data_IF_169810575492
#
_entry.id   IF_169810575492
#
_cell.length_a   1.000
_cell.length_b   1.000
_cell.length_c   1.000
_cell.angle_alpha   90.00
_cell.angle_beta   90.00
_cell.angle_gamma   90.00
#
_symmetry.space_group_name_H-M   'P 1'
#
loop_
_entity.id
_entity.type
_entity.pdbx_description
1 polymer ?
#
# COMPACT_ATOMS: atom_id res chain seq x y z
N UNK A 1 5.10 -10.93 8.55
CA UNK A 1 4.78 -9.39 7.89
C UNK A 1 6.50 -9.18 6.94
N UNK A 2 7.54 -9.29 7.99
CA UNK A 2 8.83 -8.78 7.79
C UNK A 2 9.14 -9.57 6.54
N UNK A 3 8.99 -10.57 6.36
CA UNK A 3 9.74 -11.75 5.45
C UNK A 3 8.94 -11.33 3.97
N UNK A 4 7.43 -10.58 4.02
CA UNK A 4 7.52 -9.68 2.39
C UNK A 4 8.04 -8.46 2.14
N UNK A 5 8.12 -8.06 3.16
CA UNK A 5 8.49 -6.54 3.20
C UNK A 5 10.40 -6.93 2.69
N UNK A 6 10.85 -7.81 3.17
CA UNK A 6 11.92 -8.01 2.67
C UNK A 6 12.07 -8.72 0.93
N UNK A 7 11.13 -9.50 0.98
CA UNK A 7 10.88 -9.78 -0.60
C UNK A 7 10.51 -8.80 -1.53
N UNK A 8 9.96 -7.18 -1.21
CA UNK A 8 9.41 -6.25 -1.57
C UNK A 8 10.90 -5.93 -1.65
N UNK A 9 12.00 -5.31 -0.87
CA UNK A 9 13.27 -5.03 -1.24
C UNK A 9 14.02 -5.66 -2.24
N UNK A 10 13.80 -7.11 -2.44
CA UNK A 10 14.28 -7.88 -3.11
C UNK A 10 13.98 -7.50 -4.78
N UNK A 11 12.75 -7.61 -4.77
CA UNK A 11 12.20 -7.16 -6.10
C UNK A 11 12.52 -5.33 -6.32
N UNK A 12 12.36 -4.87 -5.74
CA UNK A 12 12.89 -3.23 -5.79
C UNK A 12 14.39 -3.58 -6.22
N UNK A 13 15.38 -4.33 -5.60
CA UNK A 13 16.55 -4.33 -6.01
C UNK A 13 16.69 -5.14 -7.15
N UNK A 14 15.98 -5.41 -8.17
CA UNK A 14 15.85 -5.99 -9.15
C UNK A 14 16.48 -7.34 -9.03
N UNK A 15 16.68 -8.01 -8.19
CA UNK A 15 16.84 -9.88 -7.81
C UNK A 15 16.34 -10.54 -8.79
N UNK A 16 16.96 -11.97 -8.97
CA UNK A 16 15.97 -12.90 -10.33
C UNK A 16 16.02 -13.70 -9.01
N UNK A 17 16.36 -14.03 -8.14
CA UNK A 17 16.47 -14.78 -7.02
C UNK A 17 16.82 -14.90 -5.76
N UNK A 18 15.66 -15.51 -4.83
CA UNK A 18 15.96 -15.45 -3.39
C UNK A 18 16.41 -16.49 -2.80
N UNK A 19 16.83 -16.43 -1.99
CA UNK A 19 17.64 -18.14 -1.41
C UNK A 19 17.57 -17.56 0.33
N UNK A 20 16.48 -17.74 0.68
CA UNK A 20 16.34 -18.37 2.44
C UNK A 20 16.69 -18.77 2.91
N UNK A 21 17.30 -18.62 4.32
CA UNK A 21 17.95 -19.83 4.92
C UNK A 21 17.28 -19.58 5.65
N UNK A 22 16.63 -20.91 5.96
CA UNK A 22 15.90 -21.23 7.35
C UNK A 22 16.21 -23.03 7.73
N UNK A 23 15.77 -23.25 8.99
CA UNK A 23 16.32 -24.55 9.12
C UNK A 23 15.00 -25.77 8.43
N UNK A 24 13.83 -25.05 8.21
CA UNK A 24 13.50 -26.34 7.55
C UNK A 24 12.17 -25.34 6.46
N UNK A 25 11.29 -25.91 6.03
CA UNK A 25 10.14 -25.63 5.12
C UNK A 25 8.89 -25.22 6.87
N UNK A 26 8.78 -23.89 6.60
CA UNK A 26 7.04 -23.90 7.41
C UNK A 26 6.31 -23.45 6.78
N UNK A 27 4.76 -23.13 6.84
CA UNK A 27 3.69 -22.80 6.30
C UNK A 27 3.80 -21.20 5.67
N UNK A 28 4.43 -20.30 6.44
CA UNK A 28 4.55 -19.61 6.47
C UNK A 28 6.10 -18.78 5.48
N UNK A 29 6.94 -19.99 5.35
CA UNK A 29 8.01 -20.07 4.28
C UNK A 29 7.62 -20.51 2.81
N UNK A 30 6.60 -21.25 2.98
CA UNK A 30 5.72 -22.20 1.80
C UNK A 30 5.15 -20.82 1.46
N UNK A 31 4.34 -20.14 1.82
CA UNK A 31 3.63 -18.60 1.64
C UNK A 31 4.47 -17.46 1.11
N UNK A 32 5.85 -17.66 1.86
CA UNK A 32 6.83 -16.68 0.98
C UNK A 32 7.30 -17.28 -0.56
N UNK A 33 7.49 -18.45 -0.37
CA UNK A 33 7.65 -18.71 -1.23
C UNK A 33 6.92 -18.75 -2.53
N UNK A 34 5.20 -19.18 -2.63
CA UNK A 34 4.67 -18.97 -3.69
C UNK A 34 4.68 -17.39 -4.08
N UNK A 35 4.42 -16.07 -2.85
CA UNK A 35 4.40 -14.68 -3.21
C UNK A 35 5.38 -14.62 -3.92
N UNK A 36 7.09 -14.93 -4.02
CA UNK A 36 8.28 -14.80 -4.69
C UNK A 36 8.09 -15.08 -6.08
N UNK A 37 7.23 -16.53 -6.07
CA UNK A 37 7.25 -17.27 -7.56
C UNK A 37 6.35 -16.52 -8.30
N UNK A 38 5.10 -16.27 -7.53
CA UNK A 38 3.98 -15.26 -8.31
C UNK A 38 4.61 -13.92 -8.91
N UNK A 39 5.38 -13.11 -8.05
CA UNK A 39 6.19 -12.12 -8.66
C UNK A 39 7.34 -12.62 -9.72
N UNK A 40 7.88 -13.71 -10.23
CA UNK A 40 8.48 -13.83 -10.92
C UNK A 40 9.91 -14.49 -10.92
N UNK A 41 10.05 -14.11 -9.12
CA UNK A 41 11.28 -15.05 -8.55
C UNK A 41 11.28 -16.25 -8.58
N UNK A 42 12.60 -16.55 -8.89
CA UNK A 42 13.25 -18.43 -8.23
C UNK A 42 13.26 -18.20 -6.47
N UNK A 43 12.83 -19.31 -5.75
CA UNK A 43 12.65 -19.17 -4.24
C UNK A 43 13.37 -20.42 -3.53
N UNK A 44 14.74 -20.61 -3.09
CA UNK A 44 15.17 -21.46 -2.37
C UNK A 44 15.56 -21.39 -1.51
N UNK A 45 15.42 -22.49 -0.62
CA UNK A 45 15.53 -22.71 0.88
C UNK A 45 16.74 -23.14 1.09
N UNK A 46 17.47 -22.15 1.57
CA UNK A 46 18.91 -23.00 2.42
C UNK A 46 18.86 -23.24 3.78
N UNK A 47 19.34 -24.57 4.25
CA UNK A 47 19.74 -24.61 6.34
C UNK A 47 20.66 -24.40 6.16
N UNK A 48 21.63 -23.85 5.74
CA UNK A 48 23.12 -23.23 6.21
C UNK A 48 23.94 -22.62 4.79
N UNK A 49 25.27 -22.51 5.33
CA UNK A 49 26.51 -22.00 4.37
C UNK A 49 26.44 -22.73 3.34
N UNK A 50 26.29 -23.79 3.61
CA UNK A 50 27.64 -24.25 2.63
C UNK A 50 26.70 -24.97 1.40
N UNK A 51 25.16 -25.07 1.72
CA UNK A 51 23.96 -25.05 0.33
C UNK A 51 24.71 -23.37 -0.73
N UNK A 52 24.93 -22.76 -0.19
CA UNK A 52 25.14 -21.47 -0.68
C UNK A 52 26.06 -21.43 -2.00
N UNK A 53 26.99 -22.25 -2.09
CA UNK A 53 27.52 -22.66 -2.99
C UNK A 53 27.46 -22.98 -4.28
N UNK A 54 26.75 -23.96 -4.06
CA UNK A 54 25.39 -24.39 -5.18
C UNK A 54 24.49 -23.77 -5.97
N UNK A 55 24.35 -22.43 -5.22
CA UNK A 55 22.96 -21.80 -5.66
C UNK A 55 23.82 -20.47 -6.07
N UNK A 56 24.70 -20.25 -5.73
CA UNK A 56 25.67 -18.84 -6.03
C UNK A 56 26.58 -19.19 -6.66
N UNK A 57 27.22 -17.98 -8.24
CA UNK A 57 28.21 -18.64 -8.78
C UNK A 57 28.84 -16.96 -8.71
N UNK A 58 30.31 -17.05 -9.03
CA UNK A 58 31.26 -16.13 -9.05
C UNK A 58 30.95 -14.67 -9.96
N UNK A 59 29.88 -14.84 -11.01
CA UNK A 59 29.22 -14.18 -11.78
C UNK A 59 27.90 -13.03 -10.88
N UNK A 60 27.50 -13.52 -10.28
CA UNK A 60 26.42 -13.25 -9.71
C UNK A 60 26.34 -12.49 -8.63
N UNK A 61 25.72 -11.33 -8.49
CA UNK A 61 25.60 -10.14 -7.27
C UNK A 61 24.66 -10.59 -6.26
N UNK A 62 25.08 -10.55 -5.35
CA UNK A 62 24.01 -10.83 -4.11
C UNK A 62 23.83 -9.63 -3.22
N UNK A 63 22.75 -9.67 -3.11
CA UNK A 63 22.08 -8.68 -1.81
C UNK A 63 22.09 -9.71 -0.81
N UNK A 64 22.28 -9.03 0.05
CA UNK A 64 22.16 -9.93 1.62
C UNK A 64 21.57 -9.33 2.40
N UNK A 65 20.15 -9.42 3.01
CA UNK A 65 19.45 -8.92 4.06
C UNK A 65 19.44 -9.55 5.39
N UNK A 66 20.13 -8.74 6.24
CA UNK A 66 19.97 -9.28 7.53
C UNK A 66 18.94 -9.76 8.43
N UNK A 67 18.78 -10.52 9.42
CA UNK A 67 17.45 -11.15 9.72
C UNK A 67 17.34 -10.02 10.65
N UNK A 68 15.40 -9.59 10.58
CA UNK A 68 14.74 -8.78 11.44
C UNK A 68 14.87 -7.62 10.79
N UNK A 69 15.87 -7.15 9.81
CA UNK A 69 15.72 -5.78 9.12
C UNK A 69 14.48 -5.20 8.11
N UNK A 70 13.90 -3.98 8.75
CA UNK A 70 12.96 -3.76 8.23
C UNK A 70 13.86 -2.22 7.81
N UNK A 71 13.89 -2.27 6.00
CA UNK A 71 14.06 -0.91 5.72
C UNK A 71 13.19 -0.18 4.01
N UNK A 72 12.96 0.73 4.24
CA UNK A 72 12.03 1.22 3.34
C UNK A 72 12.42 0.91 1.73
N UNK A 73 11.86 0.29 0.73
CA UNK A 73 12.87 -0.29 -0.49
C UNK A 73 12.92 1.35 -1.46
N UNK A 74 12.13 1.52 -1.27
CA UNK A 74 12.71 2.88 -2.51
C UNK A 74 14.08 3.87 -1.56
N UNK A 75 13.96 3.76 -0.67
CA UNK A 75 15.55 4.87 0.61
C UNK A 75 16.36 3.61 0.23
N UNK A 76 16.02 2.07 0.28
CA UNK A 76 17.37 0.81 0.28
C UNK A 76 17.94 1.30 -0.90
N UNK A 77 17.38 1.04 -2.31
CA UNK A 77 17.70 1.07 -3.43
C UNK A 77 18.46 2.34 -3.96
N UNK A 78 17.93 3.56 -3.78
CA UNK A 78 18.83 4.90 -3.67
C UNK A 78 20.18 4.85 -3.11
N UNK A 79 20.39 3.91 -1.99
CA UNK A 79 21.80 3.62 -1.61
C UNK A 79 22.99 2.78 -2.37
N UNK A 80 21.86 2.38 -3.08
CA UNK A 80 23.54 1.09 -4.38
C UNK A 80 23.05 1.54 -5.49
N UNK A 81 22.64 2.97 -6.10
CA UNK A 81 22.54 3.48 -7.41
C UNK A 81 24.16 3.97 -7.76
N UNK A 82 24.83 3.77 -7.14
CA UNK A 82 26.60 3.99 -7.42
C UNK A 82 26.73 2.49 -8.46
N UNK A 83 27.96 2.66 -8.69
CA UNK A 83 28.90 1.35 -9.50
C UNK A 83 29.26 0.43 -8.98
N UNK A 84 29.35 0.49 -8.02
CA UNK A 84 30.46 -0.25 -6.88
C UNK A 84 29.38 -1.27 -5.59
N UNK A 85 29.03 -2.22 -5.69
CA UNK A 85 29.13 -2.97 -4.53
C UNK A 85 29.63 -2.80 -2.72
N UNK A 86 28.59 -2.38 -2.27
CA UNK A 86 28.45 -1.32 -0.72
C UNK A 86 28.13 -2.35 0.34
N UNK A 87 28.68 -2.35 1.11
CA UNK A 87 28.11 -3.07 2.83
C UNK A 87 27.57 -1.58 3.37
N UNK A 88 26.70 -1.53 3.70
CA UNK A 88 25.75 -0.20 4.31
C UNK A 88 25.90 -0.56 5.88
N UNK A 89 26.67 0.66 6.22
CA UNK A 89 27.05 1.23 7.18
C UNK A 89 26.27 2.41 8.76
N UNK A 90 26.05 2.54 9.91
CA UNK A 90 25.49 3.44 10.82
C UNK A 90 26.88 3.79 11.58
N UNK A 91 26.28 4.89 12.54
CA UNK A 91 27.45 5.13 13.61
C UNK A 91 26.93 4.23 14.93
N UNK A 92 27.87 4.09 15.39
CA UNK A 92 28.00 2.67 16.43
C UNK A 92 26.94 3.47 17.62
N UNK A 93 26.52 4.72 17.56
CA UNK A 93 25.68 5.33 18.55
C UNK A 93 24.32 4.75 18.50
N UNK A 94 23.87 4.15 19.20
CA UNK A 94 22.19 3.82 19.57
C UNK A 94 21.97 2.38 18.72
N UNK A 95 23.17 2.29 17.65
CA UNK A 95 22.81 0.94 16.77
C UNK A 95 22.82 -0.23 17.43
N UNK A 96 23.89 -0.43 18.34
CA UNK A 96 24.20 -1.18 18.94
C UNK A 96 22.22 -1.90 19.83
N UNK A 97 22.65 -0.96 20.90
CA UNK A 97 20.68 -1.03 21.38
C UNK A 97 19.86 -1.64 20.34
N UNK A 98 19.37 -0.91 19.49
CA UNK A 98 18.71 -0.69 17.99
C UNK A 98 19.14 -2.65 17.85
N UNK A 99 20.35 -3.13 18.22
CA UNK A 99 20.20 -4.72 17.54
C UNK A 99 21.29 -5.00 16.02
N UNK A 100 21.54 -3.51 15.91
CA UNK A 100 22.87 -3.82 14.84
C UNK A 100 23.97 -4.74 15.23
N UNK A 101 24.77 -4.85 14.20
CA UNK A 101 26.18 -5.73 14.70
C UNK A 101 26.82 -4.69 14.72
N UNK A 102 28.04 -4.97 15.61
CA UNK A 102 29.68 -3.82 15.73
C UNK A 102 30.15 -4.20 14.59
N UNK A 103 30.84 -3.34 13.43
CA UNK A 103 31.85 -3.45 12.57
C UNK A 103 33.11 -3.00 13.11
N UNK A 104 33.36 -1.91 13.62
CA UNK A 104 34.29 -1.05 14.16
C UNK A 104 33.93 -0.27 15.64
N UNK A 105 35.08 0.75 15.99
CA UNK A 105 34.68 1.25 17.03
C UNK A 105 34.08 2.65 16.79
N UNK A 106 33.63 2.96 15.63
CA UNK A 106 32.70 4.04 15.30
C UNK A 106 31.34 3.76 14.78
N UNK A 107 31.21 2.25 13.87
CA UNK A 107 30.32 1.78 13.04
C UNK A 107 30.17 0.80 13.29
N UNK A 108 28.58 0.41 12.92
CA UNK A 108 27.58 -0.57 13.17
C UNK A 108 27.19 -1.16 11.42
N UNK A 109 27.09 -2.32 11.31
CA UNK A 109 26.62 -2.90 10.44
C UNK A 109 25.12 -2.42 9.85
N UNK A 110 24.10 -2.05 8.88
CA UNK A 110 22.83 -1.88 8.78
C UNK A 110 21.80 -2.86 8.38
N UNK A 111 22.43 -4.14 8.32
CA UNK A 111 22.10 -5.21 7.77
C UNK A 111 21.80 -5.29 6.34
N UNK A 112 22.13 -4.19 5.51
CA UNK A 112 21.80 -4.36 4.13
C UNK A 112 23.41 -4.28 3.71
N UNK A 113 23.52 -5.41 2.52
CA UNK A 113 24.94 -4.87 1.67
C UNK A 113 25.06 -5.46 0.29
N UNK A 114 25.45 -5.35 -0.63
CA UNK A 114 25.50 -5.83 -2.20
C UNK A 114 26.79 -5.99 -2.17
N UNK A 115 26.99 -7.52 -2.78
CA UNK A 115 28.44 -7.97 -2.43
C UNK A 115 28.57 -8.73 -3.75
N UNK A 116 29.86 -9.12 -4.47
CA UNK A 116 30.42 -9.76 -5.22
C UNK A 116 29.94 -11.60 -5.05
N UNK A 117 28.85 -12.28 -5.86
CA UNK A 117 29.08 -14.00 -5.48
C UNK A 117 30.39 -14.84 -5.40
N UNK A 118 31.48 -13.88 -5.69
CA UNK A 118 32.89 -14.84 -5.59
C UNK A 118 32.96 -15.09 -4.34
N UNK A 119 32.21 -13.68 -3.21
CA UNK A 119 32.99 -13.98 -1.89
C UNK A 119 32.30 -14.99 -1.10
N UNK A 120 31.23 -15.71 -1.92
CA UNK A 120 30.99 -16.59 -0.96
C UNK A 120 31.45 -17.84 -0.77
N UNK A 121 32.34 -18.15 -1.69
CA UNK A 121 33.81 -18.97 -1.69
C UNK A 121 33.86 -19.30 -0.42
N UNK A 122 34.27 -18.06 0.24
CA UNK A 122 35.19 -17.52 1.62
C UNK A 122 34.05 -18.51 2.84
N UNK A 123 32.94 -18.58 2.60
CA UNK A 123 32.07 -19.53 3.79
C UNK A 123 32.60 -20.85 3.77
N UNK A 124 33.24 -21.68 2.70
CA UNK A 124 33.60 -22.66 2.93
C UNK A 124 34.83 -23.42 4.02
N UNK A 125 35.68 -21.93 4.57
CA UNK A 125 36.57 -21.92 5.41
C UNK A 125 36.51 -21.71 6.62
N UNK A 126 34.41 -21.16 7.07
CA UNK A 126 34.11 -21.09 8.60
C UNK A 126 33.22 -22.55 9.03
N UNK A 127 33.20 -22.19 10.02
CA UNK A 127 32.55 -23.74 10.66
C UNK A 127 30.74 -23.74 9.66
N UNK A 128 30.11 -24.50 10.02
CA UNK A 128 28.89 -25.11 9.53
C UNK A 128 27.89 -24.58 10.15
N UNK A 129 27.80 -23.62 11.11
CA UNK A 129 26.84 -23.01 11.96
C UNK A 129 27.17 -21.54 12.12
N UNK A 130 27.70 -20.84 11.45
CA UNK A 130 28.10 -19.75 11.14
C UNK A 130 26.88 -18.66 10.51
N UNK A 131 27.02 -17.83 11.30
CA UNK A 131 25.50 -16.75 10.73
C UNK A 131 26.30 -16.15 9.51
N UNK A 132 25.43 -16.67 8.45
CA UNK A 132 25.67 -15.68 7.29
C UNK A 132 26.08 -14.46 6.69
N UNK A 133 24.97 -14.00 7.13
CA UNK A 133 25.10 -12.67 6.89
C UNK A 133 26.11 -11.66 7.77
N UNK A 134 26.47 -11.90 8.99
CA UNK A 134 27.32 -11.54 9.48
C UNK A 134 28.78 -11.98 8.70
N UNK A 135 28.66 -13.44 8.84
CA UNK A 135 30.24 -14.03 8.14
C UNK A 135 30.54 -13.01 6.78
N UNK A 136 29.56 -12.95 6.07
CA UNK A 136 29.34 -12.34 4.83
C UNK A 136 30.12 -10.73 4.57
N UNK A 137 29.44 -10.43 5.73
CA UNK A 137 29.72 -8.63 5.98
C UNK A 137 31.15 -8.82 6.35
N UNK A 138 31.91 -9.65 7.67
CA UNK A 138 33.26 -9.71 7.83
C UNK A 138 34.37 -9.84 6.57
N UNK A 139 33.53 -11.07 5.46
CA UNK A 139 34.91 -11.08 4.40
C UNK A 139 34.30 -10.00 3.25
N UNK A 140 33.01 -9.50 3.41
CA UNK A 140 33.04 -8.24 2.43
C UNK A 140 33.91 -7.60 2.90
N UNK A 141 34.15 -6.72 4.24
CA UNK A 141 35.06 -5.59 4.01
C UNK A 141 36.58 -6.29 4.32
N UNK A 142 36.96 -7.47 4.55
CA UNK A 142 38.33 -8.21 4.73
C UNK A 142 38.54 -7.92 3.23
N UNK A 143 37.83 -8.08 2.33
CA UNK A 143 37.93 -7.77 0.49
C UNK A 143 37.95 -6.83 -0.16
N UNK A 144 37.79 -5.35 0.79
CA UNK A 144 37.97 -4.20 0.40
C UNK A 144 36.64 -3.97 0.15
N UNK A 145 35.46 -5.03 0.26
CA UNK A 145 34.16 -3.44 -0.65
C UNK A 145 33.92 -2.50 0.48
N UNK A 146 33.39 -1.13 -0.13
CA UNK A 146 33.69 0.13 0.27
C UNK A 146 32.36 -0.44 1.21
N UNK A 147 32.07 0.58 2.53
CA UNK A 147 31.35 1.02 3.63
C UNK A 147 30.75 2.33 3.06
N UNK A 148 29.64 2.00 2.64
CA UNK A 148 28.48 3.70 2.82
C UNK A 148 27.86 3.64 3.96
N UNK A 149 27.51 5.07 4.47
CA UNK A 149 27.13 5.41 5.72
C UNK A 149 25.71 5.94 4.74
N UNK A 150 24.87 5.32 5.78
CA UNK A 150 23.24 5.58 5.66
C UNK A 150 22.95 6.99 6.23
N UNK A 151 22.30 8.12 5.30
CA UNK A 151 21.82 9.35 5.77
C UNK A 151 20.84 8.91 7.18
N UNK A 152 21.21 10.51 7.69
CA UNK A 152 20.50 10.40 9.00
C UNK A 152 18.89 10.23 8.90
N UNK A 153 18.31 10.99 7.96
CA UNK A 153 16.92 11.21 7.33
C UNK A 153 16.19 9.60 7.24
N UNK A 154 17.20 8.72 6.25
CA UNK A 154 16.78 7.18 6.11
C UNK A 154 16.83 6.62 7.15
N UNK A 155 17.26 6.81 8.56
CA UNK A 155 17.87 6.45 9.81
C UNK A 155 16.07 6.55 10.78
N UNK A 156 15.70 7.47 10.10
CA UNK A 156 14.52 8.37 11.14
C UNK A 156 13.37 7.39 10.82
N UNK A 157 12.46 7.58 12.43
CA UNK A 157 11.08 6.93 11.93
C UNK A 157 10.92 5.11 12.02
N UNK A 158 10.39 5.19 11.53
CA UNK A 158 9.79 3.11 10.84
C UNK A 158 10.84 2.90 9.45
N UNK A 159 11.59 3.57 9.01
CA UNK A 159 12.30 3.88 7.66
C UNK A 159 13.37 2.33 7.59
N UNK A 160 14.19 2.27 8.77
CA UNK A 160 15.39 1.64 9.19
C UNK A 160 15.33 1.56 10.27
N UNK A 161 14.96 0.28 10.69
CA UNK A 161 14.78 -0.64 12.05
C UNK A 161 15.54 -2.34 12.11
N UNK A 162 15.88 -2.49 12.95
CA UNK A 162 16.11 -4.14 12.90
C UNK A 162 14.46 -4.17 13.73
N UNK A 163 13.94 -5.15 13.91
CA UNK A 163 12.46 -6.15 14.27
C UNK A 163 13.04 -7.62 15.01
N UNK A 164 12.73 -7.81 16.27
CA UNK A 164 13.22 -8.62 17.15
C UNK A 164 12.29 -9.43 17.32
N UNK A 165 11.07 -8.50 18.01
CA UNK A 165 10.08 -9.40 18.37
C UNK A 165 8.79 -8.84 17.51
N UNK A 166 7.33 -9.98 17.55
CA UNK A 166 6.31 -9.59 16.69
C UNK A 166 5.81 -8.05 17.32
N UNK A 167 5.97 -7.81 18.65
CA UNK A 167 5.54 -6.52 19.36
C UNK A 167 5.85 -5.52 18.50
N UNK A 168 7.33 -5.56 18.15
CA UNK A 168 8.20 -4.61 17.82
C UNK A 168 7.69 -4.32 16.29
N UNK A 169 7.47 -5.52 15.33
CA UNK A 169 6.60 -5.62 14.01
C UNK A 169 5.79 -4.61 14.07
N UNK A 170 4.60 -5.38 14.85
CA UNK A 170 3.31 -4.24 14.73
C UNK A 170 3.73 -2.68 15.17
N UNK A 171 4.22 -2.17 15.79
CA UNK A 171 4.19 -1.10 16.17
C UNK A 171 5.05 -0.16 14.87
N UNK A 172 6.30 -0.80 14.47
CA UNK A 172 6.89 -0.60 13.14
C UNK A 172 5.89 -0.61 11.60
N UNK A 173 4.89 -1.52 12.02
CA UNK A 173 3.84 -1.33 10.54
C UNK A 173 3.14 -0.39 10.72
N UNK A 174 2.77 -0.26 11.93
CA UNK A 174 1.50 0.95 12.16
C UNK A 174 2.01 2.60 12.28
N UNK A 175 3.68 2.51 12.53
CA UNK A 175 4.34 3.74 12.69
C UNK A 175 4.28 4.24 10.88
N UNK A 176 4.88 2.95 10.16
CA UNK A 176 5.33 2.93 8.75
C UNK A 176 3.35 3.23 8.01
N UNK A 177 2.70 3.39 8.64
CA UNK A 177 1.27 3.20 7.85
C UNK A 177 0.70 4.63 8.29
N UNK A 178 0.68 5.21 9.27
CA UNK A 178 0.58 6.55 9.76
C UNK A 178 1.76 7.15 9.22
N UNK A 179 2.83 7.68 8.93
CA UNK A 179 3.50 8.68 8.13
C UNK A 179 3.66 8.35 6.97
N UNK A 180 2.96 7.20 5.94
CA UNK A 180 2.97 7.31 5.09
C UNK A 180 1.17 8.05 4.86
N UNK A 181 0.22 7.37 5.41
CA UNK A 181 -0.75 8.19 5.23
C UNK A 181 -0.78 9.87 5.70
N UNK A 182 -0.12 9.85 6.67
CA UNK A 182 -0.25 10.77 7.48
C UNK A 182 0.55 12.12 6.94
N UNK A 183 0.87 12.64 5.67
CA UNK A 183 1.70 14.16 5.35
C UNK A 183 1.47 14.36 4.20
N UNK A 184 0.11 15.25 4.30
CA UNK A 184 0.61 16.93 3.54
C UNK A 184 -0.54 17.39 2.80
N UNK A 185 -1.78 16.12 3.05
CA UNK A 185 -2.72 16.55 2.04
C UNK A 185 -4.14 16.73 2.86
N UNK A 186 -4.61 17.69 2.82
CA UNK A 186 -6.21 18.19 3.42
C UNK A 186 -7.15 16.85 2.71
N UNK A 187 -7.56 15.72 3.81
CA UNK A 187 -8.52 14.66 3.08
C UNK A 187 -9.85 15.11 3.44
N UNK A 188 -10.41 14.58 2.27
CA UNK A 188 -12.05 14.79 2.34
C UNK A 188 -12.74 13.79 3.68
N UNK A 189 -14.12 14.18 4.44
CA UNK A 189 -14.35 13.10 5.68
C UNK A 189 -14.06 11.73 5.54
N UNK A 190 -14.52 11.36 4.04
CA UNK A 190 -14.87 9.97 3.88
C UNK A 190 -13.38 9.27 3.42
N UNK A 191 -12.34 10.02 3.25
CA UNK A 191 -11.04 9.51 3.07
C UNK A 191 -10.24 9.57 4.59
N UNK A 192 -10.45 10.13 5.52
CA UNK A 192 -10.19 10.48 6.80
C UNK A 192 -10.76 9.60 7.75
N UNK A 193 -11.79 8.63 7.28
CA UNK A 193 -12.52 7.41 7.94
C UNK A 193 -11.97 6.18 7.49
N UNK A 194 -11.96 6.66 6.17
CA UNK A 194 -11.40 5.06 5.35
C UNK A 194 -9.56 5.40 6.35
N UNK A 195 -8.97 6.07 5.86
CA UNK A 195 -7.60 6.48 6.57
C UNK A 195 -7.73 5.66 7.84
N UNK A 196 -8.06 6.45 9.08
CA UNK A 196 -8.46 6.02 10.09
C UNK A 196 -9.05 4.33 10.25
N UNK A 197 -9.78 3.85 9.63
CA UNK A 197 -9.67 1.96 9.55
C UNK A 197 -8.54 1.34 9.01
N UNK A 198 -7.98 1.91 8.39
CA UNK A 198 -6.63 1.07 7.63
C UNK A 198 -5.48 1.70 8.54
N UNK A 199 -5.24 2.73 9.25
CA UNK A 199 -4.46 2.69 10.39
C UNK A 199 -4.65 1.59 11.69
N UNK A 200 -5.98 1.75 11.83
CA UNK A 200 -6.74 0.94 12.95
C UNK A 200 -6.38 -0.66 12.86
N UNK A 201 -7.04 -1.34 11.55
CA UNK A 201 -7.24 -2.61 11.45
C UNK A 201 -6.65 -3.18 10.25
N UNK A 202 -5.25 -2.40 9.54
CA UNK A 202 -3.92 -2.71 8.60
C UNK A 202 -3.40 -3.46 8.94
N UNK A 203 -3.07 -4.17 10.24
CA UNK A 203 -1.71 -4.78 10.64
C UNK A 203 -2.52 -6.21 10.49
N UNK A 204 -3.71 -6.54 11.01
CA UNK A 204 -4.45 -7.29 10.99
C UNK A 204 -4.87 -7.77 9.89
N UNK A 205 -5.12 -7.15 8.91
CA UNK A 205 -5.58 -7.08 7.14
C UNK A 205 -4.88 -7.70 6.45
N UNK A 206 -3.61 -6.93 6.85
CA UNK A 206 -2.15 -7.18 6.29
C UNK A 206 -1.23 -8.55 6.72
N UNK A 207 -1.70 -8.96 7.40
CA UNK A 207 -1.49 -10.72 8.40
C UNK A 207 -2.18 -11.67 7.26
N UNK A 208 -3.51 -11.40 7.02
CA UNK A 208 -4.72 -12.00 6.32
C UNK A 208 -3.86 -12.35 4.56
N UNK A 209 -3.06 -11.89 4.24
CA UNK A 209 -2.11 -12.14 2.87
C UNK A 209 -3.10 -11.84 1.87
N UNK A 210 -4.48 -11.53 1.95
CA UNK A 210 -4.98 -11.49 0.80
C UNK A 210 -6.51 -9.82 0.67
N UNK A 211 -6.01 -9.23 1.91
CA UNK A 211 -7.20 -8.08 2.74
C UNK A 211 -8.10 -7.20 1.42
N UNK A 212 -6.84 -6.78 0.36
CA UNK A 212 -7.40 -6.04 -0.56
C UNK A 212 -8.59 -6.42 -1.78
N UNK A 213 -8.28 -7.91 -1.53
CA UNK A 213 -8.86 -8.61 -2.50
C UNK A 213 -10.47 -8.50 -1.63
N UNK A 214 -10.46 -9.28 -0.45
CA UNK A 214 -11.29 -9.39 0.57
C UNK A 214 -12.39 -8.04 0.62
N UNK A 215 -11.72 -6.94 0.82
CA UNK A 215 -12.12 -5.63 0.72
C UNK A 215 -12.50 -5.21 -0.21
N UNK A 216 -12.33 -6.07 -1.12
CA UNK A 216 -13.02 -5.64 -2.86
C UNK A 216 -14.41 -6.23 -2.94
N UNK A 217 -14.44 -7.45 -2.51
CA UNK A 217 -15.53 -8.52 -2.05
C UNK A 217 -16.67 -7.60 -1.67
N UNK A 218 -16.27 -7.40 -0.12
CA UNK A 218 -17.41 -6.62 0.91
C UNK A 218 -18.04 -5.12 0.26
N UNK A 219 -17.01 -4.58 -0.74
CA UNK A 219 -17.91 -3.46 -1.50
C UNK A 219 -18.91 -4.25 -1.79
N UNK A 220 -18.87 -5.45 -3.01
CA UNK A 220 -19.40 -5.91 -3.98
C UNK A 220 -20.95 -6.50 -3.07
N UNK A 221 -20.65 -7.03 -2.00
CA UNK A 221 -21.56 -7.20 -1.25
C UNK A 221 -22.26 -6.26 -0.26
N UNK A 222 -21.87 -4.80 -0.06
CA UNK A 222 -22.24 -3.67 0.71
C UNK A 222 -23.26 -3.25 -0.48
N UNK A 223 -22.86 -3.38 -1.91
CA UNK A 223 -23.85 -2.84 -2.97
C UNK A 223 -24.68 -3.51 -3.44
N UNK A 224 -24.88 -4.57 -3.33
CA UNK A 224 -25.64 -5.39 -3.39
C UNK A 224 -26.77 -5.18 -2.25
N UNK A 225 -26.51 -5.24 -0.96
CA UNK A 225 -27.35 -4.61 0.43
C UNK A 225 -28.01 -3.85 -0.28
N UNK A 226 -26.91 -2.50 -0.73
CA UNK A 226 -27.90 -1.47 -0.92
C UNK A 226 -28.87 -1.36 -2.40
N UNK A 227 -28.68 -2.17 -2.77
CA UNK A 227 -29.59 -2.57 -3.96
C UNK A 227 -30.78 -2.91 -3.63
N UNK A 228 -30.86 -4.05 -2.64
CA UNK A 228 -32.13 -4.95 -2.48
C UNK A 228 -32.86 -4.33 -1.38
N UNK A 229 -32.65 -3.39 -0.43
CA UNK A 229 -32.82 -2.25 0.71
C UNK A 229 -33.59 -1.18 -0.48
N UNK A 230 -33.17 -0.63 -1.48
CA UNK A 230 -33.82 0.34 -2.49
C UNK A 230 -35.12 -0.45 -2.93
N UNK A 231 -34.88 -2.04 -3.50
CA UNK A 231 -35.95 -2.85 -4.13
C UNK A 231 -37.05 -2.66 -3.10
N UNK A 232 -36.80 -2.56 -1.90
CA UNK A 232 -38.29 -2.59 -0.54
C UNK A 232 -38.35 -1.47 -0.37
N UNK A 233 -38.08 -0.62 -0.78
CA UNK A 233 -38.28 1.38 -0.59
C UNK A 233 -37.48 1.91 0.79
N UNK A 234 -36.69 1.08 1.17
CA UNK A 234 -35.93 1.69 2.13
C UNK A 234 -34.59 2.50 1.68
N UNK A 235 -35.17 3.69 1.05
CA UNK A 235 -33.86 4.56 0.02
C UNK A 235 -32.83 4.89 0.67
N UNK A 236 -33.30 5.65 2.28
CA UNK A 236 -32.60 6.47 2.83
C UNK A 236 -31.48 5.21 3.36
N UNK A 237 -31.75 3.69 3.83
CA UNK A 237 -31.00 3.01 4.24
C UNK A 237 -29.98 2.58 2.79
N UNK A 238 -30.58 2.47 1.98
CA UNK A 238 -30.08 2.25 0.82
C UNK A 238 -28.62 3.49 0.45
N UNK A 239 -28.89 4.60 0.61
CA UNK A 239 -28.26 5.56 0.65
C UNK A 239 -26.69 5.69 1.72
N UNK A 240 -26.84 4.98 2.76
CA UNK A 240 -25.75 4.41 3.94
C UNK A 240 -25.42 3.52 3.33
N UNK A 241 -25.71 2.63 3.02
CA UNK A 241 -24.97 1.34 2.93
C UNK A 241 -23.91 1.32 1.46
N UNK A 242 -24.55 2.20 0.49
CA UNK A 242 -23.73 3.15 -0.77
C UNK A 242 -22.49 3.96 -0.52
N UNK A 243 -23.01 4.59 1.03
CA UNK A 243 -21.87 5.64 1.73
C UNK A 243 -21.11 4.57 2.60
N UNK A 244 -21.01 3.69 2.99
CA UNK A 244 -20.22 2.50 3.39
C UNK A 244 -19.43 2.04 2.57
N UNK A 245 -20.11 1.64 1.12
CA UNK A 245 -19.34 1.11 -0.17
C UNK A 245 -18.60 2.01 -0.37
N UNK A 246 -18.57 3.34 -0.28
CA UNK A 246 -17.89 4.23 -0.45
C UNK A 246 -16.27 4.13 -0.10
N UNK A 247 -16.32 4.22 1.41
CA UNK A 247 -15.34 4.18 2.43
C UNK A 247 -14.63 2.86 2.26
N UNK A 248 -15.10 2.29 2.00
CA UNK A 248 -14.40 0.91 1.58
C UNK A 248 -13.89 1.00 0.69
N UNK A 249 -14.10 1.22 -0.66
CA UNK A 249 -13.01 1.42 -1.77
C UNK A 249 -11.88 2.35 -1.67
N UNK A 250 -12.16 3.08 -0.91
CA UNK A 250 -10.91 4.21 -0.16
C UNK A 250 -10.28 3.12 0.21
N UNK A 251 -10.59 2.52 1.82
CA UNK A 251 -9.85 1.64 2.97
C UNK A 251 -9.07 0.72 1.49
N UNK A 252 -10.00 0.11 0.65
CA UNK A 252 -9.25 -0.58 -0.44
C UNK A 252 -7.85 -0.16 -1.20
N UNK A 253 -7.83 1.18 -1.34
CA UNK A 253 -6.79 2.08 -2.71
C UNK A 253 -6.03 1.74 -1.42
N UNK A 254 -6.14 2.43 -0.22
CA UNK A 254 -5.10 2.24 0.81
C UNK A 254 -4.25 1.40 1.11
N UNK A 255 -4.75 -0.16 1.20
CA UNK A 255 -4.39 -1.11 1.84
C UNK A 255 -3.29 -1.84 0.63
N UNK A 256 -4.72 -1.35 -0.78
CA UNK A 256 -3.45 -2.33 -2.55
C UNK A 256 -2.31 -1.56 -2.29
N UNK A 257 -2.60 0.27 -2.04
CA UNK A 257 -1.38 0.77 -1.91
C UNK A 257 0.36 0.45 -1.31
N UNK A 258 -0.27 0.08 0.01
CA UNK A 258 0.68 -0.37 0.73
C UNK A 258 0.95 -1.88 0.77
N UNK A 259 0.23 -2.76 0.33
CA UNK A 259 0.56 -4.26 -0.30
C UNK A 259 1.61 -4.31 -1.07
N UNK A 260 1.50 -2.99 -2.67
CA UNK A 260 2.21 -3.13 -4.07
C UNK A 260 3.30 -2.18 -3.52
N UNK A 261 3.66 -1.22 -2.62
CA UNK A 261 4.65 -0.84 -2.40
C UNK A 261 5.74 -1.93 -1.53
N UNK A 262 4.88 -2.87 -0.79
CA UNK A 262 5.73 -3.84 0.05
C UNK A 262 6.04 -4.36 -0.78
N UNK A 263 6.03 -4.87 -1.76
CA UNK A 263 6.38 -5.91 -2.90
C UNK A 263 6.86 -4.87 -4.26
N UNK A 264 7.38 -3.91 -4.20
CA UNK A 264 7.98 -3.09 -4.76
C UNK A 264 7.27 -2.66 -6.52
N UNK A 265 5.58 -3.84 -6.29
CA UNK A 265 5.26 -3.65 -7.91
C UNK A 265 4.60 -2.12 -8.41
N UNK A 266 4.83 -2.08 -9.33
CA UNK A 266 4.63 -0.88 -10.15
C UNK A 266 2.95 -0.67 -9.99
N UNK A 267 2.46 0.15 -10.00
CA UNK A 267 0.99 0.28 -10.68
C UNK A 267 0.40 0.58 -11.80
N UNK A 268 -0.89 -0.77 -12.38
CA UNK A 268 -1.53 -1.44 -13.07
C UNK A 268 -1.95 0.17 -13.52
N UNK A 269 -2.01 -0.30 -15.43
CA UNK A 269 -2.86 0.92 -16.43
C UNK A 269 -3.85 1.36 -15.92
N UNK A 270 -5.06 0.13 -15.10
CA UNK A 270 -6.51 0.27 -14.62
C UNK A 270 -6.36 -0.14 -13.34
N UNK A 271 -6.48 1.09 -12.17
CA UNK A 271 -6.38 0.16 -10.94
C UNK A 271 -8.04 -0.29 -10.51
N UNK A 272 -7.84 -1.78 -10.02
CA UNK A 272 -9.30 -2.34 -9.75
C UNK A 272 -10.43 -1.42 -8.59
N UNK A 273 -9.49 -0.11 -8.10
CA UNK A 273 -10.32 0.75 -7.30
C UNK A 273 -10.85 1.66 -7.52
N UNK A 274 -10.54 2.24 -9.28
CA UNK A 274 -10.84 2.64 -10.57
C UNK A 274 -12.39 2.33 -10.95
N UNK A 275 -12.46 1.26 -11.14
CA UNK A 275 -13.44 -0.05 -11.89
C UNK A 275 -14.50 0.39 -10.47
N UNK A 276 -14.15 -0.02 -9.14
CA UNK A 276 -15.31 -0.33 -8.07
C UNK A 276 -15.32 1.37 -8.01
N UNK A 277 -14.68 2.57 -8.06
CA UNK A 277 -15.23 3.76 -8.27
C UNK A 277 -16.18 3.70 -9.12
N UNK A 278 -16.25 3.60 -10.46
CA UNK A 278 -17.52 3.43 -11.37
C UNK A 278 -18.78 2.87 -10.79
N UNK A 279 -18.32 1.88 -9.90
CA UNK A 279 -19.66 1.01 -9.67
C UNK A 279 -20.49 1.63 -8.61
N UNK A 280 -19.39 2.41 -7.74
CA UNK A 280 -19.99 3.63 -6.84
C UNK A 280 -20.76 4.53 -7.46
N UNK A 281 -20.31 4.97 -8.66
CA UNK A 281 -20.91 6.30 -8.80
C UNK A 281 -22.56 6.06 -9.96
N UNK A 282 -22.02 4.79 -10.48
CA UNK A 282 -23.75 3.90 -10.88
C UNK A 282 -24.67 3.60 -9.88
N UNK A 283 -24.06 2.99 -8.87
CA UNK A 283 -24.85 2.73 -7.60
C UNK A 283 -25.65 3.67 -7.17
N UNK A 284 -25.27 4.79 -7.20
CA UNK A 284 -25.33 6.38 -6.32
C UNK A 284 -26.45 6.92 -7.81
N UNK A 285 -26.05 7.02 -9.28
CA UNK A 285 -27.39 7.24 -9.89
C UNK A 285 -28.18 6.47 -10.40
N UNK A 286 -28.40 5.14 -10.22
CA UNK A 286 -29.69 4.11 -10.01
C UNK A 286 -30.15 4.63 -8.97
N UNK A 287 -29.82 4.12 -7.49
CA UNK A 287 -30.06 4.83 -5.87
C UNK A 287 -31.26 6.26 -6.06
N UNK A 288 -30.68 7.38 -6.70
CA UNK A 288 -31.47 8.97 -7.08
C UNK A 288 -32.18 8.61 -8.27
N UNK A 289 -32.13 8.11 -9.25
CA UNK A 289 -32.91 7.24 -10.32
C UNK A 289 -34.51 6.98 -9.48
N UNK A 290 -33.88 5.40 -8.78
CA UNK A 290 -35.48 4.58 -8.23
C UNK A 290 -35.71 6.03 -7.04
N UNK A 291 -35.35 6.80 -6.90
CA UNK A 291 -35.99 7.95 -5.62
C UNK A 291 -36.96 8.92 -6.75
N UNK A 292 -36.05 9.29 -7.78
CA UNK A 292 -37.38 10.15 -8.38
C UNK A 292 -38.75 9.37 -8.69
N UNK A 293 -40.05 10.03 -8.58
CA UNK A 293 -41.06 9.09 -9.26
C UNK A 293 -41.27 9.75 -10.41
N UNK A 294 -41.63 8.17 -11.27
CA UNK A 294 -41.76 8.54 -12.89
C UNK A 294 -43.12 9.32 -13.14
N UNK A 295 -43.36 10.49 -13.80
CA UNK A 295 -44.84 11.19 -13.88
C UNK A 295 -45.36 9.92 -15.07
N UNK A 296 -46.74 9.53 -15.43
CA UNK A 296 -47.47 9.57 -16.33
C UNK A 296 -47.36 10.78 -17.83
N UNK A 297 -46.76 10.05 -18.58
CA UNK A 297 -46.53 11.01 -19.81
C UNK A 297 -45.42 11.59 -19.94
N UNK A 298 -44.22 11.70 -18.96
CA UNK A 298 -43.20 11.87 -18.71
C UNK A 298 -41.93 11.10 -19.70
N UNK A 299 -41.18 11.86 -20.43
CA UNK A 299 -40.27 11.22 -21.33
C UNK A 299 -39.00 10.13 -20.36
N UNK A 300 -38.40 9.56 -21.03
CA UNK A 300 -37.81 9.26 -20.59
C UNK A 300 -36.13 9.90 -20.15
N UNK A 301 -36.22 11.17 -21.25
CA UNK A 301 -34.48 11.57 -21.30
C UNK A 301 -35.06 12.91 -19.53
N UNK A 302 -36.29 12.95 -19.31
CA UNK A 302 -36.27 14.13 -18.31
C UNK A 302 -36.81 13.53 -17.43
N UNK A 303 -36.72 12.58 -16.84
CA UNK A 303 -36.61 11.44 -16.05
C UNK A 303 -35.17 11.35 -15.57
N UNK A 304 -34.70 11.13 -16.62
CA UNK A 304 -33.40 10.68 -16.03
C UNK A 304 -32.06 11.87 -16.12
N UNK A 305 -32.69 13.01 -16.47
CA UNK A 305 -31.65 14.15 -16.53
C UNK A 305 -30.84 14.26 -15.08
N UNK A 306 -31.75 14.50 -14.12
CA UNK A 306 -31.44 15.00 -12.90
C UNK A 306 -30.08 13.97 -12.25
N UNK A 307 -30.05 12.27 -12.09
CA UNK A 307 -29.42 11.79 -11.65
C UNK A 307 -28.51 11.80 -12.50
N UNK A 308 -28.37 11.60 -13.99
CA UNK A 308 -27.09 12.07 -14.96
C UNK A 308 -26.05 12.99 -14.98
N UNK A 309 -27.08 14.17 -14.50
CA UNK A 309 -26.50 15.47 -14.73
C UNK A 309 -25.72 15.52 -13.32
N UNK A 310 -26.33 15.03 -12.08
CA UNK A 310 -25.21 15.39 -11.00
C UNK A 310 -24.05 14.37 -10.72
N UNK A 311 -24.19 13.43 -11.47
CA UNK A 311 -23.23 12.12 -11.58
C UNK A 311 -22.05 12.53 -12.73
N UNK A 312 -22.55 13.07 -13.48
CA UNK A 312 -21.57 14.09 -14.72
C UNK A 312 -21.13 15.21 -14.07
N UNK A 313 -21.52 15.91 -13.01
CA UNK A 313 -20.97 17.30 -12.80
C UNK A 313 -20.19 16.91 -12.00
N UNK A 314 -20.28 15.32 -10.86
CA UNK A 314 -19.52 14.97 -10.02
C UNK A 314 -17.95 14.38 -10.66
N UNK A 315 -18.06 14.09 -11.82
CA UNK A 315 -17.27 13.29 -12.56
C UNK A 315 -16.22 14.40 -13.33
N UNK A 316 -16.93 15.54 -13.70
CA UNK A 316 -16.39 16.38 -13.89
C UNK A 316 -15.44 17.54 -13.37
N UNK A 317 -15.96 17.80 -12.29
CA UNK A 317 -15.50 19.33 -11.67
C UNK A 317 -14.27 18.83 -11.06
N UNK A 318 -13.92 17.62 -10.16
CA UNK A 318 -12.97 17.30 -9.74
C UNK A 318 -11.47 17.48 -10.65
N UNK A 319 -12.34 16.91 -12.23
CA UNK A 319 -11.06 16.86 -13.19
C UNK A 319 -10.45 18.22 -13.83
N UNK A 320 -11.70 19.49 -13.66
CA UNK A 320 -11.07 19.84 -14.30
C UNK A 320 -10.54 21.48 -13.68
N UNK A 321 -11.21 21.53 -12.34
CA UNK A 321 -11.72 22.18 -10.88
C UNK A 321 -10.35 22.35 -10.09
N UNK A 322 -9.80 22.98 -9.63
CA UNK A 322 -9.05 22.74 -8.25
C UNK A 322 -9.55 23.59 -7.12
N UNK A 323 -9.34 22.72 -5.69
CA UNK A 323 -9.48 23.55 -4.50
C UNK A 323 -9.53 23.08 -3.42
N UNK A 324 -9.74 22.81 -2.46
CA UNK A 324 -9.83 22.00 -1.01
C UNK A 324 -12.13 21.97 -1.62
N UNK A 325 -12.81 22.66 -1.77
CA UNK A 325 -14.04 22.60 -1.70
C UNK A 325 -14.04 21.80 -3.26
N UNK A 326 -13.10 21.22 -3.90
CA UNK A 326 -13.61 20.15 -5.14
C UNK A 326 -13.53 18.85 -4.53
N UNK A 327 -12.53 18.79 -3.68
CA UNK A 327 -12.23 17.48 -2.52
C UNK A 327 -13.32 17.07 -1.86
N UNK A 328 -14.26 17.95 -1.43
CA UNK A 328 -15.62 17.67 -0.22
C UNK A 328 -17.05 17.36 -1.46
N UNK A 329 -16.24 18.12 -2.98
CA UNK A 329 -17.53 17.78 -3.75
C UNK A 329 -17.34 16.34 -4.19
N UNK A 330 -15.98 15.78 -4.05
CA UNK A 330 -15.60 14.38 -4.91
C UNK A 330 -15.82 12.83 -3.85
N UNK A 331 -16.26 13.54 -2.66
CA UNK A 331 -16.71 12.45 -1.58
C UNK A 331 -17.83 11.98 -1.75
N UNK A 332 -17.87 10.80 -2.20
CA UNK A 332 -19.14 9.63 -2.31
C UNK A 332 -19.07 8.92 -0.50
N UNK A 333 -18.77 9.41 0.21
CA UNK A 333 -19.20 8.98 1.32
C UNK A 333 -20.59 10.19 1.73
N UNK A 334 -19.73 11.36 2.33
CA UNK A 334 -20.85 12.78 2.08
C UNK A 334 -21.66 12.55 1.16
N UNK A 335 -21.76 12.27 0.09
CA UNK A 335 -22.61 12.31 -0.38
C UNK A 335 -23.80 11.77 -0.58
N UNK A 336 -23.66 10.23 -0.37
CA UNK A 336 -24.27 9.22 0.48
C UNK A 336 -24.69 9.56 1.69
N UNK A 337 -24.11 10.03 2.85
CA UNK A 337 -25.01 10.64 4.18
C UNK A 337 -26.05 11.90 3.64
N UNK A 338 -25.46 12.62 2.33
CA UNK A 338 -26.60 13.96 2.28
C UNK A 338 -27.68 13.28 1.68
N UNK A 339 -27.48 12.26 0.78
CA UNK A 339 -28.95 11.54 0.11
C UNK A 339 -29.53 10.93 1.05
N UNK A 340 -28.59 10.12 1.99
CA UNK A 340 -29.82 9.40 2.91
C UNK A 340 -30.50 10.27 3.66
N UNK A 341 -29.79 11.08 4.12
CA UNK A 341 -31.03 12.34 5.27
C UNK A 341 -31.90 12.75 4.10
N UNK A 342 -31.67 13.13 3.04
CA UNK A 342 -32.79 13.55 2.31
C UNK A 342 -33.76 12.93 2.18
N UNK A 343 -33.54 11.49 1.61
CA UNK A 343 -34.66 10.11 1.34
C UNK A 343 -35.28 9.91 2.72
N UNK A 344 -34.44 10.35 3.99
CA UNK A 344 -35.70 10.29 4.71
C UNK A 344 -36.98 11.51 4.94
N UNK A 345 -37.20 12.35 4.39
CA UNK A 345 -37.97 13.01 3.91
C UNK A 345 -38.25 12.83 2.98
N UNK A 346 -38.10 12.44 1.70
CA UNK A 346 -38.75 12.57 0.14
C UNK A 346 -37.93 13.49 -0.54
N UNK A 347 -37.01 14.06 0.00
CA UNK A 347 -36.32 15.06 -0.63
C UNK A 347 -35.62 14.98 -1.26
N UNK A 348 -35.10 13.76 -2.05
CA UNK A 348 -33.61 13.92 -3.04
C UNK A 348 -33.75 14.46 -4.38
N UNK A 349 -34.67 14.67 -5.02
CA UNK A 349 -34.35 15.12 -6.06
C UNK A 349 -34.26 16.36 -6.05
N UNK A 350 -35.00 17.66 -5.19
CA UNK A 350 -34.72 18.91 -4.92
C UNK A 350 -33.42 19.04 -4.31
N UNK A 351 -33.08 18.40 -3.64
CA UNK A 351 -31.18 18.16 -3.03
C UNK A 351 -30.24 17.69 -4.24
N UNK A 352 -30.55 17.00 -4.90
CA UNK A 352 -29.91 16.70 -6.23
C UNK A 352 -30.11 17.48 -6.86
N UNK A 353 -31.10 18.63 -7.38
CA UNK A 353 -31.35 19.68 -8.08
C UNK A 353 -30.01 20.15 -7.60
N UNK A 354 -30.05 21.06 -6.33
CA UNK A 354 -29.46 22.41 -5.67
C UNK A 354 -27.92 21.53 -5.74
N UNK A 355 -27.58 20.16 -5.70
CA UNK A 355 -26.61 19.71 -5.86
C UNK A 355 -25.64 20.09 -6.98
N UNK A 356 -26.49 19.72 -8.44
CA UNK A 356 -26.12 20.08 -9.28
C UNK A 356 -25.60 21.82 -9.56
N UNK A 357 -26.49 22.08 -9.12
CA UNK A 357 -26.24 23.78 -9.56
C UNK A 357 -25.08 24.53 -8.15
N UNK A 358 -24.73 23.67 -7.50
CA UNK A 358 -23.95 24.73 -6.26
C UNK A 358 -22.46 23.93 -6.89
N UNK A 359 -22.72 22.55 -7.72
CA UNK A 359 -21.22 22.22 -8.50
C UNK A 359 -20.97 22.92 -9.69
N UNK A 360 -21.88 23.12 -10.00
CA UNK A 360 -21.82 24.50 -11.45
C UNK A 360 -21.32 25.90 -10.77
N UNK A 361 -21.85 26.50 -9.80
CA UNK A 361 -21.08 27.88 -9.65
C UNK A 361 -19.59 27.21 -9.09
N UNK A 362 -19.62 26.18 -8.20
CA UNK A 362 -18.41 25.76 -8.25
C UNK A 362 -17.49 25.84 -9.37
N UNK A 363 -17.74 25.39 -10.22
CA UNK A 363 -16.79 25.02 -11.29
C UNK A 363 -16.65 26.06 -12.17
N UNK A 364 -17.27 27.73 -11.83
CA UNK A 364 -17.34 28.73 -12.41
C UNK A 364 -16.75 29.73 -11.60
N UNK A 365 -16.56 29.80 -9.91
CA UNK A 365 -15.32 30.51 -9.43
C UNK A 365 -14.33 29.93 -8.63
N UNK A 366 -13.95 28.88 -9.00
CA UNK A 366 -12.77 27.88 -8.44
C UNK A 366 -11.91 28.32 -10.01
N UNK A 367 -10.02 28.42 -9.77
CA UNK A 367 -9.39 28.26 -10.85
C UNK A 367 -9.51 26.73 -11.05
N UNK A 368 -9.53 27.05 -12.45
CA UNK A 368 -9.24 25.90 -13.58
C UNK A 368 -8.19 25.12 -13.13
N UNK A 369 -7.54 23.59 -13.03
CA UNK A 369 -6.85 22.72 -13.01
C UNK A 369 -5.55 22.92 -13.83
N UNK A 370 -4.21 23.70 -13.77
CA UNK A 370 -3.23 23.79 -14.48
C UNK A 370 -2.78 22.11 -14.94
N UNK A 371 -2.69 22.25 -16.16
CA UNK A 371 -1.84 20.46 -16.01
C UNK A 371 -0.53 20.91 -15.92
N UNK A 372 0.07 20.29 -15.27
CA UNK A 372 1.48 20.24 -14.78
C UNK A 372 2.17 18.77 -15.38
#
# INVERSE_FOLDING_TARGET
MLARHQLGLALAMDCQRVICIARGASPELIALQHAAEDAGLQFYISTGSRPLSGLVTANDELVVVSEGLFAEPARAVSLFDGPAPAVLVQPVEGALAEGFERIDLNRAGAGLMQIPGRLVEHLHELPADCDVPSALMRIALQSGIPMREIPADARAGANWRMIRTEAEAHAVETEWLRTRFGEGEPMSPGQAIARQGVVSFGSSLLHAGNASNALSAAVLVVLAISGGLAWFGTLSVAFLFASLGAILVEASRLIRSAERQALGQLPPAIPRAHVLGWVIDATFGLLILASVPRLFGESLLSWMFPPTMLMMLLALVPRVVSGPATRLAGDRALLGVVLAFAAGFGQVEPIVEVLAVALVILGMALPLRRKG
#
